data_IF_046706129122
#
_entry.id   IF_046706129122
#
_cell.length_a   1.000
_cell.length_b   1.000
_cell.length_c   1.000
_cell.angle_alpha   90.00
_cell.angle_beta   90.00
_cell.angle_gamma   90.00
#
_symmetry.space_group_name_H-M   'P 1'
#
loop_
_entity.id
_entity.type
_entity.pdbx_description
1 polymer ?
#
# COMPACT_ATOMS: atom_id res chain seq x y z
N UNK A 1 7.32 -6.36 35.44
CA UNK A 1 8.05 -7.12 34.23
C UNK A 1 7.33 -7.65 33.01
N UNK A 2 6.70 -7.42 32.00
CA UNK A 2 5.70 -8.15 30.93
C UNK A 2 5.80 -9.10 30.14
N UNK A 3 5.01 -10.53 30.75
CA UNK A 3 5.49 -11.93 30.76
C UNK A 3 5.69 -12.09 29.15
N UNK A 4 7.25 -12.78 29.15
CA UNK A 4 7.45 -12.94 27.43
C UNK A 4 6.09 -13.85 26.84
N UNK A 5 5.34 -14.08 27.12
CA UNK A 5 3.48 -14.52 26.60
C UNK A 5 2.95 -13.12 25.54
N UNK A 6 3.49 -12.00 26.55
CA UNK A 6 2.75 -10.64 25.36
C UNK A 6 3.58 -10.31 24.12
N UNK A 7 4.92 -10.57 23.94
CA UNK A 7 5.92 -10.79 23.09
C UNK A 7 6.08 -11.73 22.37
N UNK A 8 5.21 -12.87 22.37
CA UNK A 8 5.07 -14.05 21.74
C UNK A 8 3.41 -13.94 21.23
N UNK A 9 2.84 -13.03 21.50
CA UNK A 9 1.35 -12.82 20.74
C UNK A 9 1.93 -11.82 19.64
N UNK A 10 2.60 -11.00 20.08
CA UNK A 10 3.04 -10.11 19.22
C UNK A 10 3.86 -11.25 17.71
N UNK A 11 4.33 -11.36 18.25
CA UNK A 11 5.42 -12.19 17.00
C UNK A 11 4.48 -13.40 16.29
N UNK A 12 3.32 -14.00 16.82
CA UNK A 12 2.32 -14.92 15.95
C UNK A 12 1.50 -14.16 15.20
N UNK A 13 1.21 -13.15 15.63
CA UNK A 13 0.64 -12.02 14.62
C UNK A 13 1.35 -11.33 13.95
N UNK A 14 2.15 -12.20 12.85
CA UNK A 14 2.66 -11.97 11.65
C UNK A 14 1.47 -11.24 10.51
N UNK A 15 1.31 -10.21 10.57
CA UNK A 15 0.48 -9.32 9.48
C UNK A 15 1.15 -10.59 8.25
N UNK A 16 -0.17 -11.01 8.10
CA UNK A 16 -0.15 -11.79 6.41
C UNK A 16 -0.62 -10.50 5.32
N UNK A 17 0.63 -10.68 5.07
CA UNK A 17 1.39 -9.60 3.85
C UNK A 17 0.60 -9.58 2.62
N UNK A 18 -0.06 -10.62 2.39
CA UNK A 18 -1.28 -10.45 1.04
C UNK A 18 -2.56 -9.44 2.16
N UNK A 19 -2.50 -10.23 3.02
CA UNK A 19 -4.08 -9.48 3.92
C UNK A 19 -3.46 -7.67 4.30
N UNK A 20 -2.70 -7.57 4.45
CA UNK A 20 -2.27 -6.06 4.74
C UNK A 20 -2.36 -5.71 3.42
N UNK A 21 -2.22 -6.06 2.64
CA UNK A 21 -1.63 -5.23 1.04
C UNK A 21 -3.49 -4.85 0.71
N UNK A 22 -4.23 -6.12 0.78
CA UNK A 22 -5.95 -5.83 0.92
C UNK A 22 -6.32 -4.95 1.15
N UNK A 23 -6.19 -4.54 2.83
CA UNK A 23 -6.36 -3.77 3.74
C UNK A 23 -6.00 -2.12 3.33
N UNK A 24 -4.17 -2.11 2.52
CA UNK A 24 -4.22 -1.00 2.32
C UNK A 24 -4.82 -0.10 0.63
N UNK A 25 -4.87 -1.48 -0.09
CA UNK A 25 -6.18 -1.30 -1.33
C UNK A 25 -7.81 -1.04 -1.03
N UNK A 26 -8.02 -1.48 -0.24
CA UNK A 26 -9.26 -1.23 0.40
C UNK A 26 -9.27 0.28 1.09
N UNK A 27 -8.28 0.29 1.99
CA UNK A 27 -8.56 2.23 2.48
C UNK A 27 -8.12 3.08 1.52
N UNK A 28 -7.32 2.67 0.18
CA UNK A 28 -7.12 4.07 -0.70
C UNK A 28 -8.28 3.72 -1.47
N UNK A 29 -9.24 2.79 -1.80
CA UNK A 29 -10.39 2.72 -3.22
C UNK A 29 -11.22 3.57 -2.34
N UNK A 30 -11.28 3.58 -0.94
CA UNK A 30 -12.66 3.95 0.31
C UNK A 30 -12.19 6.03 -0.28
N UNK A 31 -10.60 5.96 -0.48
CA UNK A 31 -10.43 8.13 -0.85
C UNK A 31 -9.28 7.96 -1.78
N UNK A 32 -10.43 7.85 -2.90
CA UNK A 32 -9.97 8.49 -4.46
C UNK A 32 -9.67 9.74 -4.29
N UNK A 33 -7.94 9.99 -4.24
CA UNK A 33 -6.69 11.27 -4.96
C UNK A 33 -6.04 11.32 -3.51
N UNK A 34 -6.65 10.80 -2.64
CA UNK A 34 -5.67 11.15 -0.87
C UNK A 34 -4.64 10.54 -1.14
N UNK A 35 -3.99 11.15 -0.65
CA UNK A 35 -1.96 11.11 -0.78
C UNK A 35 -1.92 10.28 1.07
N UNK A 36 -1.47 8.93 0.84
CA UNK A 36 -0.87 8.10 2.02
C UNK A 36 0.02 7.91 1.81
N UNK A 37 0.99 8.15 3.14
CA UNK A 37 2.53 7.63 3.31
C UNK A 37 2.07 5.84 3.70
N UNK A 38 2.95 5.28 3.19
CA UNK A 38 3.44 3.63 3.72
C UNK A 38 4.71 3.45 4.32
N UNK A 39 4.67 2.81 4.84
CA UNK A 39 5.98 2.40 5.75
C UNK A 39 5.93 1.05 5.93
N UNK A 40 7.31 0.48 5.75
CA UNK A 40 7.39 -0.78 5.83
C UNK A 40 9.31 -0.59 6.57
N UNK A 41 10.04 -1.87 7.06
CA UNK A 41 11.44 -1.74 6.84
C UNK A 41 12.08 -1.92 5.63
N UNK A 42 11.79 -1.69 4.61
CA UNK A 42 12.71 -1.44 3.39
C UNK A 42 11.98 -0.41 2.38
N UNK A 43 10.77 0.31 2.64
CA UNK A 43 9.84 1.15 1.52
C UNK A 43 9.24 1.76 2.82
N UNK A 44 9.52 3.87 2.05
CA UNK A 44 8.72 4.47 2.69
C UNK A 44 8.79 5.34 1.13
N UNK A 45 6.86 5.20 1.06
CA UNK A 45 6.86 5.74 0.10
C UNK A 45 5.08 6.55 0.32
N UNK A 46 4.85 7.66 -0.67
CA UNK A 46 3.42 7.57 -0.95
C UNK A 46 2.77 7.38 -2.06
N UNK A 47 1.70 6.80 -1.92
CA UNK A 47 0.91 6.37 -2.69
C UNK A 47 -0.79 6.93 -2.41
N UNK A 48 -1.58 6.70 -3.67
CA UNK A 48 -2.93 7.69 -3.78
C UNK A 48 -3.65 6.32 -4.67
N UNK A 49 -4.91 6.30 -4.39
CA UNK A 49 -5.76 5.89 -5.69
C UNK A 49 -5.96 6.97 -6.64
N UNK A 50 -5.68 7.09 -7.50
CA UNK A 50 -6.43 7.83 -8.86
C UNK A 50 -7.78 7.94 -9.31
N UNK A 51 -8.47 6.56 -9.19
CA UNK A 51 -9.67 6.23 -9.31
C UNK A 51 -9.75 5.07 -10.96
N UNK A 52 -10.40 5.65 -11.46
CA UNK A 52 -10.88 4.22 -12.57
C UNK A 52 -10.77 5.14 -14.04
N UNK A 53 -10.02 3.92 -14.47
CA UNK A 53 -9.38 4.44 -16.34
C UNK A 53 -9.71 3.49 -16.95
N UNK A 54 -10.86 3.89 -18.41
CA UNK A 54 -11.00 2.52 -19.53
C UNK A 54 -9.87 2.64 -19.85
N UNK A 55 -9.52 1.77 -20.44
CA UNK A 55 -7.95 1.17 -21.20
C UNK A 55 -8.57 0.07 -22.14
N UNK A 56 -8.92 0.26 -23.36
CA UNK A 56 -9.46 -1.02 -24.31
C UNK A 56 -10.61 -1.05 -24.30
N UNK A 57 -11.84 -0.46 -23.57
CA UNK A 57 -13.22 -1.42 -23.45
C UNK A 57 -12.84 -2.02 -22.24
N UNK A 58 -11.94 -1.99 -21.35
CA UNK A 58 -12.16 -2.56 -19.65
C UNK A 58 -11.71 -1.43 -18.92
N UNK A 59 -12.75 -1.10 -17.78
CA UNK A 59 -12.39 0.01 -16.53
C UNK A 59 -11.42 -0.81 -15.64
N UNK A 60 -10.20 0.10 -15.12
CA UNK A 60 -8.70 -0.72 -14.61
C UNK A 60 -8.70 0.22 -13.56
N UNK A 61 -8.70 -0.19 -12.13
CA UNK A 61 -8.26 0.98 -11.18
C UNK A 61 -6.52 1.55 -11.60
N UNK A 62 -6.48 2.71 -11.14
CA UNK A 62 -5.60 3.18 -11.39
C UNK A 62 -4.39 4.01 -10.46
N UNK A 63 -3.38 3.68 -9.62
CA UNK A 63 -2.84 3.89 -8.65
C UNK A 63 -1.83 5.10 -8.84
N UNK A 64 -0.90 5.79 -7.87
CA UNK A 64 -0.02 6.56 -8.22
C UNK A 64 1.03 6.52 -6.76
N UNK A 65 2.39 5.77 -7.42
CA UNK A 65 3.54 5.76 -6.59
C UNK A 65 4.20 7.12 -6.38
N UNK A 66 4.89 7.54 -5.49
CA UNK A 66 5.26 8.99 -5.70
C UNK A 66 6.92 8.17 -5.64
N UNK A 67 7.83 9.18 -6.53
CA UNK A 67 8.95 8.95 -6.88
C UNK A 67 10.37 10.14 -6.20
N UNK A 68 10.36 9.78 -4.90
CA UNK A 68 11.14 10.93 -4.43
C UNK A 68 12.59 11.19 -5.13
N UNK A 69 12.72 10.16 -5.80
CA UNK A 69 14.31 10.78 -6.99
C UNK A 69 14.01 11.71 -8.14
N UNK A 70 12.55 11.32 -8.57
CA UNK A 70 12.22 12.20 -9.83
C UNK A 70 11.41 13.07 -9.03
N UNK A 71 11.01 13.27 -7.70
CA UNK A 71 10.11 13.97 -7.27
C UNK A 71 8.92 13.95 -8.36
N UNK A 72 8.39 12.96 -8.71
CA UNK A 72 7.29 12.46 -9.66
C UNK A 72 5.94 11.41 -8.92
N UNK A 73 5.04 12.03 -9.67
CA UNK A 73 4.08 10.51 -9.52
C UNK A 73 4.09 9.72 -10.82
N UNK A 74 4.22 8.17 -10.36
CA UNK A 74 4.47 7.07 -10.96
C UNK A 74 2.83 6.58 -11.24
N UNK A 75 2.26 6.62 -12.46
CA UNK A 75 0.85 5.93 -12.83
C UNK A 75 1.18 4.91 -12.91
N UNK A 76 0.53 3.91 -12.42
CA UNK A 76 0.45 2.39 -12.81
C UNK A 76 -0.62 1.62 -12.37
N UNK A 77 -0.78 0.70 -13.74
CA UNK A 77 -2.45 -0.15 -13.09
C UNK A 77 -2.30 -0.84 -11.83
N UNK A 78 -3.64 -1.73 -11.61
CA UNK A 78 -3.53 -2.22 -10.49
C UNK A 78 -2.57 -3.95 -10.14
N UNK A 79 -2.32 -4.21 -11.54
CA UNK A 79 -1.40 -5.44 -11.73
C UNK A 79 0.15 -5.00 -11.10
N UNK A 80 0.46 -3.64 -11.64
CA UNK A 80 1.58 -3.43 -11.36
C UNK A 80 1.76 -2.99 -9.74
N UNK A 81 0.40 -2.24 -9.68
CA UNK A 81 0.55 -1.52 -8.05
C UNK A 81 0.38 -2.73 -7.12
N UNK A 82 -0.23 -3.69 -7.31
CA UNK A 82 0.04 -4.81 -6.43
C UNK A 82 1.41 -5.81 -6.19
N UNK A 83 2.17 -5.87 -7.70
CA UNK A 83 3.15 -7.16 -7.75
C UNK A 83 3.98 -5.56 -7.26
N UNK A 84 4.30 -4.33 -7.30
CA UNK A 84 5.48 -3.77 -6.80
C UNK A 84 5.05 -3.67 -5.03
N UNK A 85 3.62 -3.48 -4.76
CA UNK A 85 3.73 -3.44 -3.35
C UNK A 85 3.32 -4.99 -2.51
N UNK A 86 3.40 -6.42 -3.22
CA UNK A 86 3.42 -7.20 -2.82
C UNK A 86 4.57 -7.91 -2.87
N UNK A 87 6.10 -6.99 -3.21
CA UNK A 87 7.68 -7.51 -2.81
C UNK A 87 7.84 -7.15 -1.36
N UNK A 88 7.23 -5.77 -1.13
CA UNK A 88 7.33 -5.55 0.69
C UNK A 88 6.16 -5.54 1.19
N UNK A 89 6.47 -5.36 2.56
CA UNK A 89 5.47 -4.81 3.61
C UNK A 89 5.48 -6.49 4.23
N UNK A 90 4.84 -5.84 5.68
CA UNK A 90 3.23 -5.53 5.97
C UNK A 90 3.69 -3.78 5.87
N UNK A 91 2.33 -3.36 5.70
CA UNK A 91 3.08 -1.82 5.36
C UNK A 91 2.06 -0.85 7.00
N UNK A 92 2.42 -0.22 7.53
CA UNK A 92 1.89 1.16 8.26
C UNK A 92 1.97 2.18 7.50
N UNK A 93 0.63 2.69 7.16
CA UNK A 93 0.04 3.60 6.64
C UNK A 93 -0.73 4.97 7.47
N UNK A 94 -0.51 6.42 6.94
CA UNK A 94 -1.03 7.36 7.56
C UNK A 94 -1.47 8.19 6.47
N UNK A 95 -2.47 9.19 6.68
CA UNK A 95 -2.88 10.16 5.26
C UNK A 95 -1.88 11.12 5.47
N UNK A 96 -1.88 12.07 4.41
CA UNK A 96 -0.17 13.03 4.84
C UNK A 96 -1.46 14.55 4.41
#
# INVERSE_FOLDING_TARGET
MPSARGLQALKQARPDKAANLEQLLAFLHDRPGVTVQIRCAELETAVRFNGLEEENGQVQPRYGIYLYTLREWLEVGESTFRTYLGQYGPYTWEEA
#
